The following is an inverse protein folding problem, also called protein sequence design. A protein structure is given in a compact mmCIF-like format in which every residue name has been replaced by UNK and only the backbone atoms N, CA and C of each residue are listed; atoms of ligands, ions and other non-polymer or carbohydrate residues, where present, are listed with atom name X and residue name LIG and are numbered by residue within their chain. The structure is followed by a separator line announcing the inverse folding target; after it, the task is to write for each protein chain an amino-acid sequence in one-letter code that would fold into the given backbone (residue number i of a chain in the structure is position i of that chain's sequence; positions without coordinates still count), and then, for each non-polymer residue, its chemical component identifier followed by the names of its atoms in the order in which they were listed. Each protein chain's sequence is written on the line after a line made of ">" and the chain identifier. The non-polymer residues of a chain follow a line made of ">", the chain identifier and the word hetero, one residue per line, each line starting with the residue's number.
data_IF_979769617204
#
_entry.id   IF_979769617204
#
_cell.length_a   1.000
_cell.length_b   1.000
_cell.length_c   1.000
_cell.angle_alpha   90.00
_cell.angle_beta   90.00
_cell.angle_gamma   90.00
#
_symmetry.space_group_name_H-M   'P 1'
#
loop_
_entity.id
_entity.type
_entity.pdbx_description
1 polymer ?
#
# COMPACT_ATOMS: atom_id res chain seq x y z
N UNK A 1 -0.31 24.41 -29.68
CA UNK A 1 -0.32 25.25 -28.30
C UNK A 1 -1.52 24.87 -27.23
N UNK A 2 -1.79 23.35 -27.03
CA UNK A 2 -2.58 22.86 -26.39
C UNK A 2 -2.34 21.75 -25.79
N UNK A 3 -1.17 21.37 -24.69
CA UNK A 3 -1.03 20.29 -23.86
C UNK A 3 -0.11 20.53 -22.21
N UNK A 4 -1.25 21.77 -22.16
CA UNK A 4 -0.98 21.71 -20.13
C UNK A 4 -2.26 21.68 -19.43
N UNK A 5 -3.45 21.03 -19.83
CA UNK A 5 -4.38 20.64 -18.84
C UNK A 5 -4.35 18.78 -18.81
N UNK A 6 -3.71 18.09 -19.20
CA UNK A 6 -3.85 16.61 -19.16
C UNK A 6 -3.64 16.06 -18.24
N UNK A 7 -2.84 16.95 -17.26
CA UNK A 7 -1.52 16.84 -16.38
C UNK A 7 -1.74 16.64 -14.77
N UNK A 8 -2.91 17.82 -14.53
CA UNK A 8 -3.74 18.12 -13.37
C UNK A 8 -4.65 17.31 -12.61
N UNK A 9 -5.08 16.02 -13.37
CA UNK A 9 -6.68 16.01 -12.66
C UNK A 9 -6.60 14.17 -12.64
N UNK A 10 -5.05 13.62 -12.10
CA UNK A 10 -5.32 12.75 -11.80
C UNK A 10 -3.71 12.52 -10.60
N UNK A 11 -4.03 13.18 -9.79
CA UNK A 11 -2.26 13.20 -8.94
C UNK A 11 -2.69 12.97 -7.47
N UNK A 12 -3.69 12.22 -7.07
CA UNK A 12 -4.20 11.76 -5.72
C UNK A 12 -3.93 10.60 -5.11
N UNK A 13 -3.12 10.35 -4.61
CA UNK A 13 -2.83 8.92 -4.79
C UNK A 13 -3.95 8.20 -3.96
N UNK A 14 -4.47 7.31 -4.01
CA UNK A 14 -5.47 6.70 -3.99
C UNK A 14 -5.14 5.68 -2.21
N UNK A 15 -6.06 6.05 -1.71
CA UNK A 15 -6.29 5.26 -0.23
C UNK A 15 -7.33 3.90 -0.29
N UNK A 16 -6.66 2.76 0.03
CA UNK A 16 -7.14 1.93 0.84
C UNK A 16 -7.34 1.33 1.96
N UNK A 17 -8.55 1.08 2.15
CA UNK A 17 -8.93 0.84 3.71
C UNK A 17 -8.57 -0.60 4.00
N UNK A 18 -8.28 -1.07 5.48
CA UNK A 18 -7.86 -2.42 5.39
C UNK A 18 -8.76 -3.44 4.96
N UNK A 19 -10.11 -3.12 4.83
CA UNK A 19 -11.61 -4.31 4.15
C UNK A 19 -11.00 -4.55 2.70
N UNK A 20 -10.09 -3.41 2.06
CA UNK A 20 -9.53 -3.90 0.54
C UNK A 20 -8.90 -4.36 0.23
N UNK A 21 -7.82 -4.79 1.27
CA UNK A 21 -6.46 -5.09 1.18
C UNK A 21 -6.16 -6.70 0.76
N UNK A 22 -7.49 -7.62 1.01
CA UNK A 22 -7.05 -8.95 1.28
C UNK A 22 -7.66 -9.05 -0.60
N UNK A 23 -8.43 -8.13 -1.32
CA UNK A 23 -9.19 -8.12 -2.57
C UNK A 23 -8.76 -7.58 -3.48
N UNK A 24 -7.95 -6.69 -3.31
CA UNK A 24 -7.65 -5.16 -4.27
C UNK A 24 -6.15 -5.81 -4.14
N UNK A 25 -4.84 -6.28 -3.01
CA UNK A 25 -3.94 -6.26 -2.85
C UNK A 25 -3.29 -7.93 -2.57
N UNK A 26 -4.49 -8.55 -2.41
CA UNK A 26 -3.76 -10.30 -1.97
C UNK A 26 -3.18 -10.21 -0.52
N UNK A 27 -3.50 -9.46 0.02
CA UNK A 27 -3.05 -9.05 1.65
C UNK A 27 -3.98 -9.92 2.56
N UNK A 28 -4.04 -11.34 2.92
CA UNK A 28 -4.65 -11.65 3.96
C UNK A 28 -5.02 -11.74 5.31
N UNK A 29 -3.75 -10.44 5.63
CA UNK A 29 -3.06 -10.11 6.95
C UNK A 29 -4.35 -9.77 7.97
N UNK A 30 -4.42 -10.07 9.64
CA UNK A 30 -5.65 -9.83 10.55
C UNK A 30 -4.93 -8.49 10.95
N UNK A 31 -5.77 -7.82 11.45
CA UNK A 31 -5.21 -6.57 11.94
C UNK A 31 -4.05 -6.32 13.37
N UNK A 32 -3.83 -7.24 14.18
CA UNK A 32 -2.80 -7.44 14.90
C UNK A 32 -1.87 -8.00 14.52
N UNK A 33 -1.38 -8.70 13.07
CA UNK A 33 -0.20 -9.39 12.58
C UNK A 33 0.24 -8.06 11.57
N UNK A 34 -0.65 -7.08 10.99
CA UNK A 34 -0.26 -5.69 10.70
C UNK A 34 0.41 -5.21 11.41
N UNK A 35 -0.22 -5.05 12.79
CA UNK A 35 -0.04 -4.06 13.69
C UNK A 35 1.88 -4.67 14.07
N UNK A 36 2.26 -6.00 13.84
CA UNK A 36 3.71 -6.55 14.24
C UNK A 36 4.35 -6.16 12.85
N UNK A 37 3.85 -6.26 11.90
CA UNK A 37 4.81 -5.70 11.24
C UNK A 37 5.14 -4.26 10.70
N UNK A 38 3.85 -3.32 11.05
CA UNK A 38 4.36 -2.01 10.76
C UNK A 38 5.26 -1.89 12.23
N UNK A 39 5.35 -2.14 12.96
CA UNK A 39 6.73 -2.12 14.43
C UNK A 39 7.51 -2.43 14.04
N UNK A 40 7.68 -3.69 13.15
CA UNK A 40 8.83 -4.53 12.73
C UNK A 40 9.49 -3.90 11.92
N UNK A 41 8.78 -2.51 11.06
CA UNK A 41 9.07 -1.69 9.77
C UNK A 41 9.48 -2.93 8.51
N UNK A 42 8.66 -3.38 8.55
CA UNK A 42 8.37 -4.87 7.57
C UNK A 42 6.83 -4.48 6.99
N UNK A 43 5.97 -3.82 6.79
CA UNK A 43 4.77 -3.38 6.23
C UNK A 43 4.51 -1.91 6.08
N UNK A 44 4.30 -1.32 5.41
CA UNK A 44 3.64 0.19 5.39
C UNK A 44 2.45 0.56 6.72
N UNK A 45 3.67 1.88 6.71
CA UNK A 45 2.74 2.76 8.14
C UNK A 45 1.14 2.94 7.44
N UNK A 46 0.19 2.86 8.31
CA UNK A 46 -1.41 2.87 8.69
C UNK A 46 -1.60 4.79 9.22
N UNK A 47 -2.13 5.42 8.00
CA UNK A 47 -3.25 6.29 8.72
C UNK A 47 -4.25 6.04 9.11
N UNK A 48 -4.89 6.90 9.89
CA UNK A 48 -6.32 7.19 10.38
C UNK A 48 -6.78 7.85 9.22
N UNK A 49 -8.20 7.32 8.96
CA UNK A 49 -9.24 8.29 7.90
C UNK A 49 -9.94 9.05 8.31
N UNK A 50 -10.91 8.02 9.86
CA UNK A 50 -11.62 8.74 10.84
C UNK A 50 -12.50 7.89 11.44
N UNK A 51 -12.27 8.24 12.59
CA UNK A 51 -12.89 7.93 13.74
C UNK A 51 -11.90 5.82 14.07
N UNK A 52 -12.35 4.74 13.74
CA UNK A 52 -11.53 3.61 14.35
C UNK A 52 -10.75 2.89 12.61
N UNK A 53 -11.00 3.73 11.62
CA UNK A 53 -10.66 3.28 10.43
C UNK A 53 -9.48 3.70 10.05
N UNK A 54 -9.30 2.73 9.84
CA UNK A 54 -7.44 2.84 9.19
C UNK A 54 -7.45 2.20 7.32
N UNK A 55 -6.19 2.83 6.92
CA UNK A 55 -5.91 3.28 5.58
C UNK A 55 -4.35 3.30 5.73
N UNK A 56 -3.85 3.05 4.33
CA UNK A 56 -2.76 2.85 3.52
C UNK A 56 -2.63 3.64 2.04
N UNK A 57 -1.00 4.25 1.40
CA UNK A 57 -1.30 4.81 0.44
C UNK A 57 -1.27 3.14 -0.81
N UNK A 58 -1.96 3.53 -1.87
CA UNK A 58 -1.58 2.26 -2.99
C UNK A 58 -0.32 2.37 -3.41
N UNK A 59 0.33 3.44 -3.38
CA UNK A 59 2.13 3.37 -3.91
C UNK A 59 2.31 2.84 -2.94
N UNK A 60 2.77 2.85 -1.51
CA UNK A 60 3.22 2.17 -0.53
C UNK A 60 2.93 0.89 -0.32
N UNK A 61 1.82 0.58 -0.69
CA UNK A 61 1.55 -1.36 -0.29
C UNK A 61 2.23 -1.77 -2.11
N UNK A 62 2.35 -1.02 -3.16
CA UNK A 62 2.29 -1.47 -4.36
C UNK A 62 4.33 -1.32 -4.51
N UNK A 63 4.59 -0.81 -4.02
CA UNK A 63 6.04 -0.62 -3.36
C UNK A 63 6.76 -1.64 -2.63
N UNK A 64 6.02 -2.32 -1.60
CA UNK A 64 6.50 -3.27 -0.39
C UNK A 64 5.89 -4.67 -1.31
N UNK A 65 4.86 -4.55 -1.98
CA UNK A 65 4.97 -6.24 -2.90
C UNK A 65 5.67 -5.78 -3.63
N UNK A 66 6.76 -4.93 -4.52
CA UNK A 66 7.62 -5.27 -5.38
C UNK A 66 8.63 -5.42 -4.95
N UNK A 67 9.13 -4.41 -3.61
CA UNK A 67 10.56 -5.69 -2.76
C UNK A 67 10.62 -6.55 -2.58
N UNK A 68 9.18 -7.09 -2.06
CA UNK A 68 9.04 -8.70 -1.81
C UNK A 68 9.21 -9.33 -3.00
N UNK A 69 8.61 -9.12 -4.25
CA UNK A 69 8.82 -9.57 -5.75
C UNK A 69 10.68 -9.82 -5.56
N UNK A 70 11.23 -9.11 -5.75
CA UNK A 70 12.53 -8.75 -5.88
C UNK A 70 13.39 -9.52 -4.87
N UNK A 71 12.92 -9.81 -4.02
CA UNK A 71 13.82 -10.52 -2.62
C UNK A 71 13.27 -12.03 -3.13
N UNK A 72 12.26 -12.37 -3.83
CA UNK A 72 12.39 -13.87 -4.44
C UNK A 72 13.52 -14.57 -5.82
N UNK A 73 13.52 -13.23 -6.44
CA UNK A 73 14.23 -13.42 -7.60
C UNK A 73 15.67 -13.76 -7.55
N UNK A 74 16.48 -12.38 -6.56
CA UNK A 74 17.66 -12.29 -5.97
C UNK A 74 18.31 -13.71 -5.38
N UNK A 75 17.00 -14.54 -4.59
CA UNK A 75 18.03 -15.69 -3.62
C UNK A 75 16.94 -16.96 -4.30
N UNK A 76 17.62 -16.94 -6.02
CA UNK A 76 16.89 -17.56 -7.06
C UNK A 76 17.81 -18.36 -8.14
N UNK A 77 18.93 -17.48 -8.33
CA UNK A 77 20.24 -17.76 -9.17
C UNK A 77 21.14 -18.51 -8.63
#
# INVERSE_FOLDING_TARGET
>A
MTDSISQIEQSHDRVVPYSSLKTEYGVPYTRVHLLRLEKAGKFPKRFRVGGRKVAWFARELRAWLEERSASRTENGA
#
